data_IF_424019900497
#
_entry.id   IF_424019900497
#
_cell.length_a   1.000
_cell.length_b   1.000
_cell.length_c   1.000
_cell.angle_alpha   90.00
_cell.angle_beta   90.00
_cell.angle_gamma   90.00
#
_symmetry.space_group_name_H-M   'P 1'
#
loop_
_entity.id
_entity.type
_entity.pdbx_description
1 polymer ?
#
# COMPACT_ATOMS: atom_id res chain seq x y z
N UNK A 1 44.42 27.00 -48.43
CA UNK A 1 43.58 27.67 -48.19
C UNK A 1 42.27 26.60 -48.13
N UNK A 2 41.29 27.09 -47.03
CA UNK A 2 39.88 26.40 -46.91
C UNK A 2 39.33 25.18 -46.94
N UNK A 3 39.42 24.63 -45.54
CA UNK A 3 38.27 23.47 -45.59
C UNK A 3 36.83 24.15 -45.52
N UNK A 4 36.05 23.59 -45.88
CA UNK A 4 34.32 23.39 -45.30
C UNK A 4 33.56 22.37 -46.37
N UNK A 5 32.74 21.67 -46.21
CA UNK A 5 31.69 21.64 -47.20
C UNK A 5 30.85 19.93 -46.59
N UNK A 6 30.84 19.91 -45.56
CA UNK A 6 30.04 18.54 -45.49
C UNK A 6 29.07 18.95 -43.89
N UNK A 7 28.87 19.51 -43.60
CA UNK A 7 28.18 18.97 -41.84
C UNK A 7 26.20 19.49 -42.33
N UNK A 8 25.74 19.40 -43.13
CA UNK A 8 24.45 20.36 -43.88
C UNK A 8 23.25 18.83 -44.05
N UNK A 9 23.56 18.33 -43.35
CA UNK A 9 22.48 17.28 -44.14
C UNK A 9 21.78 15.88 -43.28
N UNK A 10 22.04 16.02 -41.57
CA UNK A 10 21.25 15.52 -40.88
C UNK A 10 20.37 16.03 -40.05
N UNK A 11 20.72 17.70 -40.19
CA UNK A 11 19.40 18.15 -39.19
C UNK A 11 17.75 18.60 -39.58
N UNK A 12 17.81 18.38 -41.03
CA UNK A 12 16.13 18.42 -41.32
C UNK A 12 15.50 17.29 -41.14
N UNK A 13 15.07 15.74 -40.81
CA UNK A 13 14.42 14.68 -40.42
C UNK A 13 14.19 15.56 -38.89
N UNK A 14 14.89 15.47 -38.30
CA UNK A 14 14.42 16.11 -36.56
C UNK A 14 14.10 16.86 -36.68
N UNK A 15 13.96 17.98 -37.10
CA UNK A 15 13.42 19.31 -36.74
C UNK A 15 11.69 19.29 -37.46
N UNK A 16 11.46 18.47 -38.35
CA UNK A 16 10.23 18.20 -39.05
C UNK A 16 9.39 17.21 -38.59
N UNK A 17 10.02 15.98 -37.63
CA UNK A 17 9.66 15.23 -36.67
C UNK A 17 9.04 15.50 -35.13
N UNK A 18 10.18 16.49 -35.07
CA UNK A 18 9.55 17.46 -33.72
C UNK A 18 8.34 18.69 -33.47
N UNK A 19 8.34 19.33 -35.16
CA UNK A 19 7.25 20.02 -35.49
C UNK A 19 5.96 19.23 -35.59
N UNK A 20 5.92 18.10 -35.92
CA UNK A 20 4.75 17.29 -36.39
C UNK A 20 4.43 16.76 -34.57
N UNK A 21 5.51 16.58 -33.74
CA UNK A 21 5.19 15.56 -32.69
C UNK A 21 4.72 16.89 -31.60
N UNK A 22 4.86 18.17 -31.68
CA UNK A 22 4.06 19.32 -31.19
C UNK A 22 3.04 19.39 -31.52
N UNK A 23 2.66 20.06 -32.87
CA UNK A 23 0.76 20.00 -33.35
C UNK A 23 -0.11 18.53 -32.87
N UNK A 24 0.70 17.16 -32.45
CA UNK A 24 -0.47 16.18 -32.45
C UNK A 24 -0.46 16.95 -31.05
N UNK A 25 0.93 17.27 -30.26
CA UNK A 25 0.30 17.25 -28.69
C UNK A 25 -0.33 18.43 -28.45
N UNK A 26 -0.25 19.70 -29.16
CA UNK A 26 -1.21 20.97 -28.78
C UNK A 26 -2.62 20.37 -29.56
N UNK A 27 -2.67 19.56 -30.42
CA UNK A 27 -4.36 19.00 -30.88
C UNK A 27 -4.52 18.14 -29.63
N UNK A 28 -4.01 17.49 -29.16
CA UNK A 28 -5.04 16.61 -28.35
C UNK A 28 -5.08 17.54 -26.74
N UNK A 29 -4.22 17.97 -26.38
CA UNK A 29 -4.46 19.10 -25.33
C UNK A 29 -5.53 19.76 -25.37
N UNK A 30 -5.57 20.25 -26.80
CA UNK A 30 -7.19 21.18 -26.91
C UNK A 30 -8.19 20.25 -27.04
N UNK A 31 -7.99 18.91 -27.46
CA UNK A 31 -8.76 18.11 -27.28
C UNK A 31 -9.29 17.96 -25.79
N UNK A 32 -8.35 17.82 -24.91
CA UNK A 32 -8.58 17.41 -23.51
C UNK A 32 -9.59 18.71 -22.45
N UNK A 33 -9.12 19.71 -22.82
CA UNK A 33 -9.18 20.69 -22.71
C UNK A 33 -10.67 21.58 -23.09
N UNK A 34 -11.17 21.33 -24.20
CA UNK A 34 -12.66 21.02 -24.46
C UNK A 34 -13.66 20.22 -24.02
N UNK A 35 -13.17 18.88 -23.35
CA UNK A 35 -14.11 17.87 -22.91
C UNK A 35 -14.83 18.61 -21.50
N UNK A 36 -15.91 18.85 -21.24
CA UNK A 36 -16.75 19.08 -20.39
C UNK A 36 -17.48 18.07 -19.62
N UNK A 37 -17.97 16.87 -20.54
CA UNK A 37 -18.68 15.91 -20.04
C UNK A 37 -17.73 14.76 -20.65
N UNK A 38 -17.87 13.33 -20.11
CA UNK A 38 -17.58 12.26 -20.41
C UNK A 38 -18.36 11.93 -21.86
N UNK A 39 -18.62 11.82 -22.99
CA UNK A 39 -19.79 11.06 -23.60
C UNK A 39 -19.43 9.60 -24.16
N UNK A 40 -18.15 9.81 -24.66
CA UNK A 40 -17.25 8.58 -25.12
C UNK A 40 -15.56 8.36 -24.72
N UNK A 41 -15.77 7.47 -24.05
CA UNK A 41 -14.61 6.65 -23.44
C UNK A 41 -13.47 6.07 -24.99
N UNK A 42 -14.14 5.98 -25.44
CA UNK A 42 -12.77 5.79 -27.04
C UNK A 42 -12.05 7.30 -27.39
N UNK A 43 -12.77 8.06 -27.35
CA UNK A 43 -11.83 9.11 -27.86
C UNK A 43 -10.89 9.67 -26.83
N UNK A 44 -11.22 9.47 -25.70
CA UNK A 44 -10.83 9.94 -24.67
C UNK A 44 -9.10 8.75 -24.79
N UNK A 45 -9.10 7.58 -24.92
CA UNK A 45 -8.55 6.90 -24.79
C UNK A 45 -7.30 7.06 -25.92
N UNK A 46 -7.99 7.18 -27.19
CA UNK A 46 -7.62 7.80 -28.24
C UNK A 46 -6.08 9.17 -27.95
N UNK A 47 -6.96 10.13 -27.21
CA UNK A 47 -6.50 11.44 -27.19
C UNK A 47 -5.46 11.04 -26.18
N UNK A 48 -5.25 10.61 -25.09
CA UNK A 48 -4.40 9.62 -24.13
C UNK A 48 -3.48 8.57 -24.35
N UNK A 49 -3.37 7.78 -25.93
CA UNK A 49 -2.47 7.61 -26.57
C UNK A 49 -1.75 8.62 -27.36
N UNK A 50 -2.37 9.50 -28.18
CA UNK A 50 -1.93 10.76 -28.97
C UNK A 50 -0.83 11.50 -27.78
N UNK A 51 -1.13 11.85 -26.93
CA UNK A 51 -0.21 12.53 -25.43
C UNK A 51 0.95 11.75 -25.58
N UNK A 52 0.87 10.43 -25.35
CA UNK A 52 2.01 9.20 -24.63
C UNK A 52 2.60 9.13 -25.71
N UNK A 53 2.57 9.84 -26.99
CA UNK A 53 3.34 9.55 -27.79
C UNK A 53 3.92 11.12 -28.39
N UNK A 54 3.76 11.95 -27.93
CA UNK A 54 3.73 13.49 -28.67
C UNK A 54 4.73 14.16 -28.08
N UNK A 55 5.45 13.05 -27.22
CA UNK A 55 6.49 14.42 -26.20
C UNK A 55 7.45 13.26 -25.29
N UNK A 56 8.53 13.98 -25.36
CA UNK A 56 9.81 13.35 -24.55
C UNK A 56 9.79 13.20 -23.12
N UNK A 57 10.48 11.58 -22.50
CA UNK A 57 10.73 11.46 -21.71
C UNK A 57 10.95 12.71 -20.27
N UNK A 58 10.62 13.28 -19.79
CA UNK A 58 11.30 14.42 -18.80
C UNK A 58 11.05 15.78 -19.50
N UNK A 59 9.88 15.97 -20.04
CA UNK A 59 9.44 17.24 -20.64
C UNK A 59 8.72 18.18 -19.43
N UNK A 60 9.38 19.34 -18.84
CA UNK A 60 8.63 19.64 -17.99
C UNK A 60 7.87 20.56 -18.49
N UNK A 61 7.97 21.51 -19.65
CA UNK A 61 6.91 22.32 -19.75
C UNK A 61 5.54 21.62 -20.42
N UNK A 62 5.43 20.76 -21.09
CA UNK A 62 4.00 19.97 -21.09
C UNK A 62 3.94 19.02 -19.93
N UNK A 63 4.56 18.92 -19.38
CA UNK A 63 4.13 18.33 -18.33
C UNK A 63 3.32 18.93 -17.08
N UNK A 64 3.97 20.56 -17.09
CA UNK A 64 3.27 21.43 -16.44
C UNK A 64 2.03 21.82 -16.64
N UNK A 65 1.69 21.72 -18.13
CA UNK A 65 0.66 21.98 -18.93
C UNK A 65 -0.34 20.89 -18.60
N UNK A 66 -0.36 19.72 -18.81
CA UNK A 66 -0.89 18.82 -17.82
C UNK A 66 -1.14 18.35 -16.49
N UNK A 67 -0.34 18.94 -15.51
CA UNK A 67 -0.64 18.73 -14.26
C UNK A 67 -1.42 19.73 -13.94
N UNK A 68 -1.48 21.14 -14.81
CA UNK A 68 -2.91 21.98 -14.57
C UNK A 68 -3.63 21.64 -14.32
N UNK A 69 -4.27 20.67 -15.94
CA UNK A 69 -5.37 19.76 -15.79
C UNK A 69 -5.80 18.80 -15.17
N UNK A 70 -4.57 18.31 -14.43
CA UNK A 70 -4.98 17.13 -13.51
C UNK A 70 -5.32 18.05 -11.74
N UNK A 71 -5.37 19.21 -11.64
CA UNK A 71 -5.04 19.99 -10.71
C UNK A 71 -6.61 20.32 -10.69
N UNK A 72 -7.12 20.65 -11.50
CA UNK A 72 -8.38 21.37 -12.16
C UNK A 72 -9.27 20.64 -11.64
N UNK A 73 -10.57 20.96 -10.25
CA UNK A 73 -10.85 20.06 -9.48
C UNK A 73 -12.38 20.45 -10.38
N UNK A 74 -12.75 21.16 -11.16
CA UNK A 74 -13.97 21.38 -12.19
C UNK A 74 -13.78 20.98 -13.36
N UNK A 75 -12.85 19.92 -13.88
CA UNK A 75 -12.82 19.29 -14.54
C UNK A 75 -13.40 17.66 -14.43
N UNK A 76 -13.59 17.47 -15.66
CA UNK A 76 -14.22 15.42 -15.23
C UNK A 76 -13.04 15.03 -14.96
N UNK A 77 -13.29 13.51 -14.14
CA UNK A 77 -11.73 12.57 -13.36
C UNK A 77 -11.28 11.97 -14.27
N UNK A 78 -12.40 11.56 -15.46
CA UNK A 78 -11.56 11.08 -16.74
C UNK A 78 -10.71 11.89 -17.52
N UNK A 79 -10.83 12.73 -18.10
CA UNK A 79 -9.71 13.75 -18.10
C UNK A 79 -8.40 13.87 -17.20
N UNK A 80 -8.98 14.35 -16.43
CA UNK A 80 -7.31 14.47 -15.07
C UNK A 80 -6.62 13.01 -14.94
N UNK A 81 -7.84 11.86 -15.15
CA UNK A 81 -6.53 10.74 -14.93
C UNK A 81 -6.18 10.24 -15.99
N UNK A 82 -6.71 10.73 -17.32
CA UNK A 82 -5.96 10.99 -19.10
C UNK A 82 -4.67 11.48 -18.99
N UNK A 83 -4.83 12.84 -18.05
CA UNK A 83 -3.50 13.87 -18.37
C UNK A 83 -2.45 13.46 -17.31
N UNK A 84 -3.22 12.73 -16.51
CA UNK A 84 -2.16 12.04 -15.49
C UNK A 84 -0.91 10.62 -15.94
N UNK A 85 -1.82 9.90 -16.49
CA UNK A 85 -1.94 8.77 -16.89
C UNK A 85 -0.45 8.95 -18.21
N UNK A 86 -0.82 9.99 -18.71
CA UNK A 86 0.28 10.56 -20.11
C UNK A 86 1.45 11.12 -19.51
N UNK A 87 1.68 11.50 -18.15
CA UNK A 87 2.88 12.25 -17.64
C UNK A 87 3.17 10.66 -16.81
N UNK A 88 2.54 10.44 -16.68
CA UNK A 88 3.39 9.14 -15.55
C UNK A 88 3.87 8.31 -16.87
N UNK A 89 3.32 7.99 -17.86
CA UNK A 89 4.25 7.16 -19.23
C UNK A 89 5.54 8.33 -19.84
N UNK A 90 5.98 9.90 -19.31
CA UNK A 90 6.66 10.08 -19.55
C UNK A 90 7.54 10.56 -18.21
N UNK A 91 7.62 9.97 -17.31
CA UNK A 91 8.17 10.52 -16.44
C UNK A 91 9.27 9.76 -15.89
N UNK A 92 10.15 10.77 -15.98
CA UNK A 92 11.77 10.29 -15.09
C UNK A 92 12.08 10.76 -14.13
N UNK A 93 13.09 10.33 -13.65
CA UNK A 93 13.08 10.30 -11.95
C UNK A 93 12.81 11.92 -11.11
N UNK A 94 12.97 12.31 -11.60
CA UNK A 94 13.14 14.36 -11.15
C UNK A 94 11.17 14.15 -11.49
N UNK A 95 10.60 13.96 -12.40
CA UNK A 95 9.84 13.92 -12.77
C UNK A 95 8.32 13.15 -11.64
N UNK A 96 8.94 11.91 -11.45
CA UNK A 96 8.27 11.37 -10.56
C UNK A 96 8.61 12.00 -8.54
N UNK A 97 9.91 12.37 -8.32
CA UNK A 97 9.96 13.35 -7.33
C UNK A 97 8.66 14.52 -7.83
N UNK A 98 8.67 15.24 -8.51
CA UNK A 98 7.55 16.23 -8.60
C UNK A 98 6.01 16.19 -8.68
N UNK A 99 6.11 14.28 -8.98
CA UNK A 99 4.70 13.90 -9.00
C UNK A 99 4.59 13.59 -7.15
N UNK A 100 5.04 12.94 -6.65
CA UNK A 100 4.87 12.76 -5.59
C UNK A 100 5.18 13.93 -4.19
N UNK A 101 5.56 14.96 -4.61
CA UNK A 101 5.59 16.79 -3.77
C UNK A 101 3.94 16.84 -4.31
N UNK A 102 3.63 17.37 -5.81
CA UNK A 102 2.34 17.44 -5.79
C UNK A 102 1.34 16.80 -5.27
N UNK A 103 1.07 15.30 -5.08
CA UNK A 103 0.66 14.60 -4.47
C UNK A 103 0.62 14.66 -3.23
N UNK A 104 1.60 14.83 -2.22
CA UNK A 104 1.51 15.49 -1.08
C UNK A 104 1.16 16.80 -0.73
N UNK A 105 1.23 17.86 -1.35
CA UNK A 105 0.75 19.15 -1.29
C UNK A 105 -0.95 19.25 -1.96
N UNK A 106 -1.57 18.23 -2.49
CA UNK A 106 -2.49 18.05 -2.54
C UNK A 106 -3.48 17.56 -1.94
N UNK A 107 -2.87 16.70 -0.79
CA UNK A 107 -4.15 16.34 0.25
C UNK A 107 -4.86 17.00 0.76
N UNK A 108 -6.74 17.15 0.37
CA UNK A 108 -7.10 17.88 0.53
C UNK A 108 -7.56 17.89 2.20
N UNK A 109 -8.02 18.94 2.87
CA UNK A 109 -8.18 19.37 3.76
C UNK A 109 -9.41 18.59 4.63
N UNK A 110 -9.52 18.13 5.39
CA UNK A 110 -10.92 17.55 6.53
C UNK A 110 -11.84 18.38 6.45
N UNK A 111 -11.95 20.10 5.59
CA UNK A 111 -13.28 20.34 4.83
C UNK A 111 -13.56 20.39 3.27
N UNK A 112 -12.71 19.72 2.53
CA UNK A 112 -12.71 19.17 1.06
C UNK A 112 -14.36 18.42 1.11
N UNK A 113 -15.06 18.70 -0.48
CA UNK A 113 -16.19 18.16 -0.62
C UNK A 113 -16.04 16.42 -0.74
N UNK A 114 -17.01 15.58 -0.58
CA UNK A 114 -17.10 14.34 -0.59
C UNK A 114 -16.24 14.10 -2.06
N UNK A 115 -16.80 14.47 -3.21
CA UNK A 115 -16.68 13.99 -4.40
C UNK A 115 -15.22 14.33 -5.16
N UNK A 116 -14.63 15.88 -4.27
CA UNK A 116 -13.08 16.25 -4.51
C UNK A 116 -11.97 15.16 -3.45
N UNK A 117 -12.60 14.47 -2.21
CA UNK A 117 -11.95 14.00 -1.85
C UNK A 117 -11.79 12.09 -2.59
N UNK A 118 -12.86 11.63 -2.89
CA UNK A 118 -13.06 10.72 -4.25
C UNK A 118 -11.98 10.82 -5.20
N UNK A 119 -12.39 12.10 -5.78
CA UNK A 119 -11.44 12.04 -7.05
C UNK A 119 -10.07 12.23 -6.78
N UNK A 120 -9.71 12.71 -5.89
CA UNK A 120 -7.99 13.05 -4.92
C UNK A 120 -7.61 11.69 -4.68
N UNK A 121 -8.72 10.81 -4.33
CA UNK A 121 -7.51 9.35 -3.90
C UNK A 121 -7.77 8.28 -4.90
N UNK A 122 -8.27 8.58 -6.03
CA UNK A 122 -8.49 7.96 -7.23
C UNK A 122 -6.99 8.46 -8.14
N UNK A 123 -6.60 9.76 -8.00
CA UNK A 123 -5.28 10.37 -9.00
C UNK A 123 -4.32 9.64 -7.81
N UNK A 124 -4.39 10.33 -6.41
CA UNK A 124 -3.38 9.49 -5.77
C UNK A 124 -3.01 8.17 -6.07
N UNK A 125 -3.58 7.09 -5.98
CA UNK A 125 -3.95 6.17 -6.15
C UNK A 125 -3.32 5.49 -7.53
N UNK A 126 -3.38 6.73 -8.44
CA UNK A 126 -2.69 6.49 -9.58
C UNK A 126 -1.04 6.69 -9.71
N UNK A 127 -1.01 8.32 -9.30
CA UNK A 127 0.55 7.97 -9.03
C UNK A 127 1.19 7.50 -7.56
N UNK A 128 0.97 6.70 -6.86
CA UNK A 128 1.85 5.64 -6.21
C UNK A 128 2.17 4.24 -6.56
N UNK A 129 1.01 3.62 -8.03
CA UNK A 129 1.09 2.91 -8.36
C UNK A 129 1.80 3.08 -10.19
N UNK A 130 1.35 4.21 -10.40
CA UNK A 130 2.27 4.65 -11.48
C UNK A 130 4.12 4.71 -11.69
N UNK A 131 4.15 5.67 -10.44
CA UNK A 131 5.60 6.01 -9.98
C UNK A 131 6.35 4.74 -10.12
N UNK A 132 5.89 3.81 -9.09
CA UNK A 132 6.51 2.35 -8.71
C UNK A 132 6.67 1.73 -9.91
N UNK A 133 6.34 1.85 -11.28
CA UNK A 133 6.72 1.51 -12.46
C UNK A 133 6.96 2.07 -13.85
N UNK A 134 7.48 3.60 -12.89
CA UNK A 134 8.61 4.51 -14.04
C UNK A 134 10.21 3.83 -14.46
N UNK A 135 10.40 3.73 -15.47
CA UNK A 135 12.03 3.62 -15.59
C UNK A 135 12.64 4.46 -14.89
N UNK A 136 13.44 4.11 -14.02
CA UNK A 136 14.28 4.71 -12.54
C UNK A 136 13.29 4.97 -11.22
N UNK A 137 12.12 4.40 -11.12
CA UNK A 137 11.22 3.94 -10.06
C UNK A 137 11.82 3.53 -9.18
N UNK A 138 12.52 2.79 -9.13
CA UNK A 138 13.39 2.33 -7.79
C UNK A 138 14.12 3.14 -7.48
N UNK A 139 14.90 3.97 -7.73
CA UNK A 139 15.61 5.00 -7.46
C UNK A 139 15.20 6.05 -6.95
N UNK A 140 13.95 6.47 -7.48
CA UNK A 140 12.95 7.55 -6.93
C UNK A 140 12.52 7.12 -5.68
N UNK A 141 12.24 5.89 -5.16
CA UNK A 141 11.78 5.46 -3.68
C UNK A 141 13.23 5.27 -2.90
N UNK A 142 14.54 5.43 -3.58
CA UNK A 142 15.53 5.81 -2.32
C UNK A 142 16.06 6.94 -2.17
N UNK A 143 14.80 7.71 -2.49
CA UNK A 143 15.11 9.26 -2.17
C UNK A 143 14.59 9.85 -0.46
N UNK A 144 14.96 10.46 -0.16
CA UNK A 144 14.54 10.96 1.14
C UNK A 144 13.43 11.81 1.34
N UNK A 145 12.89 12.66 0.54
CA UNK A 145 12.03 13.54 -0.21
C UNK A 145 10.85 12.86 -1.02
N UNK A 146 11.09 11.93 -1.50
CA UNK A 146 10.30 10.96 -2.03
C UNK A 146 9.61 9.43 -0.86
N UNK A 147 10.49 9.63 0.53
CA UNK A 147 10.03 8.79 1.49
C UNK A 147 9.62 9.83 2.54
N UNK A 148 9.55 10.74 2.57
CA UNK A 148 8.68 11.64 3.01
C UNK A 148 7.38 12.00 2.66
N UNK A 149 7.33 12.24 1.49
CA UNK A 149 6.23 12.57 0.41
C UNK A 149 5.38 10.98 1.05
N UNK A 150 5.63 9.85 0.57
CA UNK A 150 5.03 8.17 0.28
C UNK A 150 4.64 8.19 2.30
N UNK A 151 5.03 8.79 3.34
CA UNK A 151 4.90 8.42 4.51
C UNK A 151 3.51 9.73 4.41
N UNK A 152 3.32 10.70 4.20
CA UNK A 152 2.49 11.91 3.92
C UNK A 152 1.27 11.31 3.26
N UNK A 153 1.29 10.56 2.24
CA UNK A 153 0.18 9.58 1.21
C UNK A 153 -0.49 8.46 2.72
N UNK A 154 0.69 8.16 3.05
CA UNK A 154 0.02 7.03 4.10
C UNK A 154 -0.91 7.35 5.30
N UNK A 155 -0.39 8.34 5.63
CA UNK A 155 -1.39 10.16 6.38
C UNK A 155 -2.45 9.97 6.32
N UNK A 156 -2.72 10.02 5.00
CA UNK A 156 -3.50 11.24 4.05
C UNK A 156 -5.07 10.66 3.89
N UNK A 157 -6.29 10.94 4.90
CA UNK A 157 -7.33 10.25 5.14
C UNK A 157 -8.42 9.97 3.93
N UNK A 158 -8.23 11.37 2.94
CA UNK A 158 -8.19 10.93 1.81
C UNK A 158 -8.08 10.15 0.94
N UNK A 159 -7.02 8.99 1.46
CA UNK A 159 -6.20 8.10 0.50
C UNK A 159 -7.10 7.09 0.40
N UNK A 160 -7.12 5.83 -0.23
CA UNK A 160 -8.35 4.67 -0.10
C UNK A 160 -6.84 3.41 0.19
N UNK A 161 -7.56 2.95 1.49
CA UNK A 161 -7.34 1.24 2.15
C UNK A 161 -5.90 1.28 0.55
N UNK A 162 -5.85 0.85 0.06
CA UNK A 162 -5.20 0.28 -1.21
C UNK A 162 -4.18 1.06 -1.44
N UNK A 163 -4.60 2.67 -1.78
CA UNK A 163 -3.47 3.56 -2.20
C UNK A 163 -2.64 3.58 -0.81
N UNK A 164 -3.29 3.41 0.17
CA UNK A 164 -1.86 3.84 1.79
C UNK A 164 -1.10 2.34 1.72
N UNK A 165 -2.08 1.28 1.41
CA UNK A 165 -1.22 -0.22 1.51
C UNK A 165 -0.32 0.01 0.39
N UNK A 166 -0.67 0.21 -0.87
CA UNK A 166 0.55 0.62 -2.07
C UNK A 166 1.99 1.63 -1.71
N UNK A 167 1.00 2.56 -0.84
CA UNK A 167 2.49 3.51 -0.67
C UNK A 167 3.16 3.14 0.73
N UNK A 168 2.33 2.17 2.01
CA UNK A 168 3.29 1.34 2.77
C UNK A 168 4.40 0.69 2.11
N UNK A 169 3.98 -0.36 0.91
CA UNK A 169 4.93 -1.48 0.26
C UNK A 169 5.83 -0.89 -0.32
N UNK A 170 5.85 0.82 -0.96
CA UNK A 170 6.63 1.45 -1.56
C UNK A 170 8.21 1.65 -0.40
N UNK A 171 6.97 2.12 0.67
CA UNK A 171 8.07 2.55 1.67
C UNK A 171 8.98 1.41 2.07
N UNK A 172 8.51 0.39 2.46
CA UNK A 172 9.28 -0.85 3.05
C UNK A 172 10.18 -1.40 1.79
N UNK A 173 10.21 -1.60 0.71
CA UNK A 173 10.72 -1.62 -0.68
C UNK A 173 11.83 -0.49 -1.33
N UNK A 174 11.86 0.54 -0.69
CA UNK A 174 12.68 1.77 -0.93
C UNK A 174 13.65 1.31 -0.67
N UNK A 175 15.03 1.97 -1.68
CA UNK A 175 16.37 1.77 -1.47
C UNK A 175 16.92 2.53 -0.45
N UNK A 176 15.99 3.56 0.05
CA UNK A 176 16.75 4.49 1.21
C UNK A 176 17.43 3.48 2.20
N UNK A 177 18.55 3.87 3.10
CA UNK A 177 19.13 3.55 3.96
C UNK A 177 18.12 2.47 4.73
N UNK A 178 18.22 1.27 5.41
CA UNK A 178 17.51 0.82 6.02
C UNK A 178 16.74 1.59 7.05
N UNK A 179 18.05 2.02 8.09
CA UNK A 179 16.95 2.63 9.61
C UNK A 179 16.49 4.27 8.91
N UNK A 180 16.37 4.47 7.96
CA UNK A 180 15.23 5.89 7.51
C UNK A 180 14.47 4.59 7.09
N UNK A 181 13.68 4.10 6.62
CA UNK A 181 13.17 3.16 6.55
C UNK A 181 12.36 3.18 7.39
N UNK A 182 13.08 2.39 8.44
CA UNK A 182 12.68 1.33 9.62
C UNK A 182 12.05 2.63 10.22
N UNK A 183 12.46 4.14 10.51
CA UNK A 183 12.00 5.32 11.19
C UNK A 183 10.47 5.92 10.57
N UNK A 184 10.53 5.71 9.28
CA UNK A 184 9.23 5.94 8.33
C UNK A 184 8.18 4.74 8.80
N UNK A 185 8.55 3.51 8.82
CA UNK A 185 7.23 2.38 9.37
C UNK A 185 7.01 2.46 10.80
N UNK A 186 8.07 3.44 11.72
CA UNK A 186 7.83 3.11 12.84
C UNK A 186 6.73 4.26 13.39
N UNK A 187 6.70 5.49 12.96
CA UNK A 187 6.22 6.58 12.83
C UNK A 187 5.21 6.61 12.28
N UNK A 188 4.72 5.77 10.66
CA UNK A 188 3.17 5.19 10.47
C UNK A 188 2.79 4.29 11.38
N UNK A 189 3.08 3.74 12.04
CA UNK A 189 2.71 2.20 12.93
C UNK A 189 2.22 3.16 14.32
N UNK A 190 3.21 3.95 14.27
CA UNK A 190 2.41 5.03 15.69
C UNK A 190 1.22 5.53 15.17
N UNK A 191 1.83 6.61 14.41
CA UNK A 191 0.32 7.77 13.91
C UNK A 191 -0.81 6.75 13.53
N UNK A 192 -1.05 5.98 12.96
CA UNK A 192 -2.26 5.14 12.24
C UNK A 192 -2.86 4.41 13.56
N UNK A 193 -3.87 4.61 14.13
CA UNK A 193 -5.16 5.13 15.18
C UNK A 193 -5.90 3.74 14.55
N UNK A 194 -5.88 3.47 13.72
CA UNK A 194 -7.44 2.61 13.30
C UNK A 194 -6.96 0.89 13.16
N UNK A 195 -7.53 0.02 12.99
CA UNK A 195 -7.40 -1.04 12.97
C UNK A 195 -7.16 -1.96 11.49
N UNK A 196 -6.07 -0.92 10.76
CA UNK A 196 -6.06 -1.27 9.22
C UNK A 196 -4.60 -2.69 9.25
N UNK A 197 -5.01 -3.14 8.26
CA UNK A 197 -4.16 -4.17 8.35
C UNK A 197 -2.54 -3.63 7.56
N UNK A 198 -1.39 -3.77 7.99
CA UNK A 198 0.16 -3.59 8.11
C UNK A 198 0.36 -3.76 6.77
N UNK A 199 1.36 -3.92 6.01
CA UNK A 199 2.12 -4.45 5.10
C UNK A 199 2.59 -5.57 5.37
N UNK A 200 2.83 -7.11 5.30
CA UNK A 200 3.73 -8.05 5.70
C UNK A 200 5.58 -7.27 5.78
N UNK A 201 5.78 -6.92 4.56
CA UNK A 201 7.19 -6.19 4.36
C UNK A 201 8.24 -5.17 5.70
N UNK A 202 6.45 -4.76 6.33
CA UNK A 202 6.93 -3.95 7.92
C UNK A 202 7.57 -4.56 8.88
N UNK A 203 7.18 -6.03 8.69
CA UNK A 203 7.32 -7.33 9.82
C UNK A 203 9.21 -6.76 9.98
N UNK A 204 9.89 -7.38 8.02
CA UNK A 204 10.64 -7.42 7.92
C UNK A 204 12.00 -6.23 8.51
N UNK A 205 11.47 -4.82 8.83
CA UNK A 205 12.19 -3.95 9.23
C UNK A 205 12.34 -4.07 10.93
N UNK A 206 11.24 -4.36 11.28
CA UNK A 206 11.15 -4.43 13.11
C UNK A 206 12.78 -4.98 13.55
N UNK A 207 13.20 -4.25 14.05
CA UNK A 207 14.42 -4.18 15.02
C UNK A 207 13.93 -4.10 16.46
N UNK A 208 15.05 -4.14 17.53
CA UNK A 208 14.43 -4.10 19.03
C UNK A 208 14.43 -2.58 18.88
N UNK A 209 14.93 -1.51 18.65
CA UNK A 209 14.51 -0.09 18.79
C UNK A 209 13.15 0.25 18.20
N UNK A 210 13.29 -0.48 16.70
CA UNK A 210 11.62 -0.05 16.52
C UNK A 210 10.71 -0.94 17.47
N UNK A 211 10.30 -2.19 17.69
CA UNK A 211 9.66 -2.32 19.21
C UNK A 211 9.66 -1.71 19.93
N UNK A 212 10.86 -1.11 20.73
CA UNK A 212 10.64 -0.32 22.32
C UNK A 212 9.81 0.83 21.71
N UNK A 213 9.93 1.55 20.31
CA UNK A 213 9.18 2.91 20.29
C UNK A 213 7.24 2.03 19.81
N UNK A 214 7.58 1.52 19.86
CA UNK A 214 5.92 0.71 19.41
C UNK A 214 5.08 0.63 20.46
N UNK A 215 6.01 -0.11 21.51
CA UNK A 215 5.67 -0.50 23.29
C UNK A 215 5.63 0.99 23.84
N UNK A 216 6.70 2.06 23.44
CA UNK A 216 6.32 2.98 24.10
C UNK A 216 5.00 4.11 23.87
N UNK A 217 4.46 3.78 22.39
CA UNK A 217 3.52 4.22 22.37
C UNK A 217 2.29 3.42 22.36
N UNK A 218 2.52 2.24 22.42
CA UNK A 218 1.06 1.62 23.16
C UNK A 218 0.78 1.97 24.72
N UNK A 219 2.02 2.47 25.82
CA UNK A 219 2.36 2.37 26.89
C UNK A 219 2.10 3.75 27.28
N UNK A 220 2.20 4.49 26.41
CA UNK A 220 1.49 6.26 26.39
C UNK A 220 0.24 6.02 26.13
N UNK A 221 -0.14 5.00 25.27
CA UNK A 221 -1.60 5.27 24.97
C UNK A 221 -2.79 5.01 26.14
N UNK A 222 -2.61 4.77 27.13
CA UNK A 222 -3.23 4.12 28.51
C UNK A 222 -3.76 5.66 28.97
N UNK A 223 -2.80 6.71 29.27
CA UNK A 223 -3.06 7.98 30.21
C UNK A 223 -3.74 8.67 28.64
N UNK A 224 -3.99 8.77 27.70
CA UNK A 224 -4.65 8.70 26.73
C UNK A 224 -6.03 8.72 26.36
N UNK A 225 -6.06 7.36 26.80
CA UNK A 225 -7.10 6.59 26.70
C UNK A 225 -7.56 6.07 24.86
N UNK A 226 -6.07 5.97 24.11
CA UNK A 226 -6.02 5.85 23.00
C UNK A 226 -5.07 4.42 22.46
N UNK A 227 -5.80 3.97 22.07
CA UNK A 227 -5.37 2.25 21.69
C UNK A 227 -4.70 2.33 20.43
N UNK A 228 -3.05 1.93 20.37
CA UNK A 228 -2.57 2.28 18.76
C UNK A 228 -2.76 0.87 18.55
N UNK A 229 -3.84 0.30 17.70
CA UNK A 229 -4.04 -0.91 17.08
C UNK A 229 -2.92 -1.61 16.36
N UNK A 230 -2.20 -0.28 15.58
CA UNK A 230 -1.16 -0.97 14.44
C UNK A 230 0.08 -1.59 15.42
N UNK A 231 0.54 -0.67 16.16
CA UNK A 231 1.67 -0.91 17.23
C UNK A 231 1.32 -2.56 17.60
N UNK A 232 0.86 -2.11 18.42
CA UNK A 232 -0.30 -4.01 18.92
C UNK A 232 -0.26 -5.06 18.12
N UNK A 233 -0.93 -5.12 16.41
CA UNK A 233 -0.51 -5.81 15.74
C UNK A 233 0.78 -6.24 14.96
N UNK A 234 1.44 -5.34 15.10
CA UNK A 234 2.83 -5.49 14.56
C UNK A 234 3.45 -6.44 15.99
N UNK A 235 3.50 -5.71 17.18
CA UNK A 235 4.08 -6.34 18.81
C UNK A 235 3.60 -7.98 18.53
N UNK A 236 2.73 -7.82 18.50
CA UNK A 236 2.01 -9.48 18.39
C UNK A 236 2.23 -10.44 17.63
N UNK A 237 2.64 -9.55 16.29
CA UNK A 237 2.58 -10.66 15.01
C UNK A 237 4.19 -11.09 15.23
N UNK A 238 5.17 -9.95 15.83
CA UNK A 238 6.75 -10.60 15.93
C UNK A 238 6.54 -11.61 17.17
N UNK A 239 5.75 -11.49 18.31
CA UNK A 239 5.59 -12.55 19.28
C UNK A 239 6.37 -11.78 20.53
N UNK A 240 6.47 -10.22 20.60
CA UNK A 240 7.12 -9.52 21.42
C UNK A 240 6.37 -9.71 23.14
N UNK A 241 6.91 -10.29 23.70
CA UNK A 241 6.31 -11.33 25.04
C UNK A 241 6.43 -9.91 26.02
N UNK A 242 7.37 -8.58 26.05
CA UNK A 242 7.16 -7.36 26.74
C UNK A 242 6.54 -6.77 26.64
N UNK A 243 5.51 -6.83 25.56
CA UNK A 243 3.84 -6.43 25.05
C UNK A 243 2.76 -6.80 25.84
N UNK A 244 3.44 -7.76 26.14
CA UNK A 244 1.80 -8.92 27.41
C UNK A 244 2.03 -8.12 28.38
N UNK A 245 3.06 -7.20 29.59
CA UNK A 245 2.89 -6.11 30.52
C UNK A 245 1.91 -5.46 29.83
N UNK A 246 2.10 -4.88 28.82
CA UNK A 246 1.55 -3.28 28.39
C UNK A 246 0.05 -3.41 28.03
N UNK A 247 0.17 -4.86 27.56
CA UNK A 247 -1.92 -5.65 27.34
C UNK A 247 -2.33 -5.73 28.77
N UNK A 248 -1.61 -6.52 29.45
CA UNK A 248 -2.37 -6.62 30.91
C UNK A 248 -2.82 -5.27 31.50
N UNK A 249 -1.88 -4.37 31.49
CA UNK A 249 -2.41 -2.55 32.14
C UNK A 249 -3.59 -2.47 31.22
N UNK A 250 -3.51 -1.93 29.64
CA UNK A 250 -4.81 -1.84 29.02
C UNK A 250 -5.82 -2.67 29.24
N UNK A 251 -6.33 -3.47 29.19
CA UNK A 251 -6.81 -4.84 29.99
C UNK A 251 -7.44 -4.32 31.03
N UNK A 252 -6.69 -3.85 31.95
CA UNK A 252 -7.12 -3.39 33.50
C UNK A 252 -8.07 -2.02 33.39
N UNK A 253 -7.53 -1.35 32.67
CA UNK A 253 -7.74 0.22 32.26
C UNK A 253 -9.03 0.30 31.26
N UNK A 254 -9.49 -0.74 30.82
CA UNK A 254 -10.13 -0.91 29.47
C UNK A 254 -11.70 -1.94 29.87
N UNK A 255 -12.13 -1.78 31.17
CA UNK A 255 -13.32 -3.12 31.30
C UNK A 255 -14.47 -2.60 30.98
N UNK A 256 -15.01 -1.25 30.93
CA UNK A 256 -16.11 -0.66 30.30
C UNK A 256 -16.08 -0.97 28.59
N UNK A 257 -15.17 -1.02 28.28
CA UNK A 257 -14.52 -1.31 26.52
C UNK A 257 -14.69 -2.72 25.95
N UNK A 258 -15.77 -3.39 25.85
CA UNK A 258 -15.82 -4.88 25.45
C UNK A 258 -15.02 -4.96 24.14
N UNK A 259 -15.26 -4.00 22.63
CA UNK A 259 -14.83 -4.34 21.86
C UNK A 259 -13.20 -4.39 21.76
N UNK A 260 -12.59 -2.80 22.68
CA UNK A 260 -11.28 -2.78 23.41
C UNK A 260 -10.80 -4.16 23.51
N UNK A 261 -11.44 -5.22 24.52
CA UNK A 261 -11.22 -6.01 25.56
C UNK A 261 -10.95 -7.26 24.50
N UNK A 262 -11.71 -7.07 23.69
CA UNK A 262 -11.48 -8.55 22.76
C UNK A 262 -10.48 -8.42 21.73
N UNK A 263 -10.18 -7.24 21.05
CA UNK A 263 -9.00 -6.76 20.24
C UNK A 263 -7.31 -7.32 21.36
N UNK A 264 -7.36 -6.80 22.80
CA UNK A 264 -6.16 -7.28 23.78
C UNK A 264 -5.89 -8.56 23.76
N UNK A 265 -7.02 -9.17 24.01
CA UNK A 265 -7.28 -10.94 23.68
C UNK A 265 -6.99 -11.63 22.88
N UNK A 266 -7.01 -10.96 21.81
CA UNK A 266 -6.86 -11.26 20.64
C UNK A 266 -5.14 -11.05 20.10
N UNK A 267 -4.05 -10.16 20.21
CA UNK A 267 -3.62 -9.28 20.45
C UNK A 267 -2.16 -10.80 21.72
N UNK A 268 -2.69 -10.24 22.78
CA UNK A 268 -2.19 -11.46 23.40
C UNK A 268 -2.01 -13.04 23.56
N UNK A 269 -3.74 -13.69 22.58
CA UNK A 269 -2.98 -14.70 21.95
C UNK A 269 -1.96 -14.97 21.12
N UNK A 270 -2.21 -13.93 19.89
CA UNK A 270 -1.00 -14.03 18.73
C UNK A 270 0.30 -14.40 19.56
N UNK A 271 0.82 -13.70 20.36
CA UNK A 271 1.98 -13.47 21.52
C UNK A 271 2.13 -15.12 21.71
N UNK A 272 1.02 -15.46 23.01
CA UNK A 272 1.26 -16.57 23.81
C UNK A 272 1.79 -17.59 22.20
N UNK A 273 0.51 -18.23 21.56
CA UNK A 273 -0.15 -18.94 20.64
C UNK A 273 2.04 -19.23 19.85
N UNK A 274 2.75 -18.33 19.34
CA UNK A 274 3.91 -18.61 18.68
C UNK A 274 4.90 -18.75 19.00
N UNK A 275 5.16 -18.76 20.90
CA UNK A 275 5.99 -19.02 21.36
C UNK A 275 7.41 -20.34 20.88
N UNK A 276 6.73 -21.10 20.49
CA UNK A 276 6.96 -22.63 19.79
C UNK A 276 6.47 -22.81 18.81
N UNK A 277 6.57 -23.48 17.96
CA UNK A 277 5.79 -23.96 16.71
C UNK A 277 5.04 -25.29 17.36
N UNK A 278 5.24 -26.06 18.14
CA UNK A 278 4.78 -27.02 18.63
C UNK A 278 2.92 -26.72 19.15
N UNK A 279 3.50 -25.44 20.12
CA UNK A 279 1.85 -24.42 20.29
C UNK A 279 1.05 -23.90 19.41
N UNK A 280 1.82 -23.90 18.12
CA UNK A 280 0.70 -23.59 16.92
C UNK A 280 0.08 -24.79 16.08
N UNK A 281 0.94 -25.77 16.24
CA UNK A 281 0.47 -26.79 15.78
C UNK A 281 -0.44 -27.75 16.65
N UNK A 282 -0.56 -27.67 17.82
CA UNK A 282 -1.45 -27.79 18.35
C UNK A 282 -2.60 -26.92 18.78
N UNK A 283 -1.95 -25.66 18.79
CA UNK A 283 -3.77 -25.18 18.74
C UNK A 283 -4.40 -25.12 17.31
N UNK A 284 -3.75 -25.27 16.15
CA UNK A 284 -4.60 -25.65 14.69
C UNK A 284 -5.14 -26.55 14.87
N UNK A 285 -4.60 -28.01 15.67
CA UNK A 285 -5.16 -29.60 15.72
C UNK A 285 -6.09 -29.32 16.88
N UNK A 286 -6.14 -28.69 17.65
CA UNK A 286 -7.05 -28.42 19.18
C UNK A 286 -8.21 -27.42 18.50
N UNK A 287 -8.26 -26.55 17.69
CA UNK A 287 -9.27 -25.83 17.55
C UNK A 287 -9.23 -24.83 19.10
N UNK A 288 -8.46 -24.68 19.50
CA UNK A 288 -8.78 -23.90 20.69
C UNK A 288 -8.21 -22.23 20.95
N UNK A 289 -9.21 -21.88 20.23
CA UNK A 289 -8.96 -20.53 20.50
C UNK A 289 -9.97 -19.22 20.43
N UNK A 290 -10.40 -18.02 20.57
CA UNK A 290 -11.54 -17.30 20.31
C UNK A 290 -12.03 -17.85 18.93
N UNK A 291 -13.35 -17.99 18.71
CA UNK A 291 -14.02 -18.27 17.92
C UNK A 291 -13.95 -17.50 16.72
N UNK A 292 -13.75 -16.28 17.29
CA UNK A 292 -13.47 -15.21 15.78
C UNK A 292 -12.23 -14.90 15.37
N UNK A 293 -11.39 -15.95 15.76
CA UNK A 293 -10.00 -15.67 15.50
C UNK A 293 -9.89 -15.88 13.70
N UNK A 294 -8.46 -15.20 13.32
CA UNK A 294 -8.43 -15.63 12.16
C UNK A 294 -7.48 -16.99 11.62
N UNK A 295 -8.20 -17.58 11.26
CA UNK A 295 -7.04 -18.86 10.73
C UNK A 295 -6.03 -18.32 9.35
N UNK A 296 -6.37 -17.64 8.90
CA UNK A 296 -5.76 -17.18 7.77
C UNK A 296 -4.01 -16.32 8.51
N UNK A 297 -4.48 -15.65 9.56
CA UNK A 297 -2.68 -14.96 10.20
C UNK A 297 -2.46 -15.96 10.96
N UNK A 298 -2.85 -17.10 11.26
CA UNK A 298 -1.78 -18.28 12.25
C UNK A 298 -1.13 -19.15 11.11
N UNK A 299 -1.94 -19.92 10.21
CA UNK A 299 -1.81 -20.69 9.09
C UNK A 299 -0.60 -19.62 8.46
N UNK A 300 -0.66 -18.79 8.20
CA UNK A 300 0.47 -17.59 7.82
C UNK A 300 1.68 -17.62 8.37
N UNK A 301 1.35 -17.29 10.11
CA UNK A 301 2.29 -17.24 10.78
C UNK A 301 3.16 -18.43 10.84
N UNK A 302 2.29 -19.75 10.43
CA UNK A 302 3.10 -21.04 10.92
C UNK A 302 3.94 -21.26 9.98
N UNK A 303 3.54 -20.77 8.82
CA UNK A 303 4.77 -20.73 6.85
C UNK A 303 5.94 -19.73 7.56
N UNK A 304 5.94 -18.67 7.70
CA UNK A 304 6.77 -17.59 8.45
C UNK A 304 7.89 -18.16 9.35
N UNK A 305 7.25 -18.94 10.12
CA UNK A 305 7.85 -19.70 11.64
C UNK A 305 8.23 -20.82 10.83
N UNK A 306 8.45 -21.19 10.00
CA UNK A 306 9.02 -22.19 9.09
C UNK A 306 8.81 -23.31 9.49
N UNK A 307 7.42 -23.90 9.79
CA UNK A 307 6.07 -25.41 9.81
C UNK A 307 6.12 -25.91 8.30
N UNK A 308 7.05 -26.87 8.38
CA UNK A 308 6.56 -27.70 7.00
C UNK A 308 5.21 -27.43 6.23
N UNK A 309 5.00 -27.32 4.91
CA UNK A 309 3.57 -27.42 4.86
C UNK A 309 2.59 -28.90 5.15
N UNK A 310 3.36 -29.73 5.26
CA UNK A 310 2.47 -30.92 5.07
C UNK A 310 2.24 -31.69 6.95
N UNK A 311 3.16 -31.10 7.85
CA UNK A 311 2.96 -30.55 9.18
C UNK A 311 1.66 -30.12 9.20
N UNK A 312 1.55 -29.19 8.50
CA UNK A 312 0.58 -28.41 8.57
C UNK A 312 -0.73 -28.86 8.18
N UNK A 313 -0.61 -29.65 7.27
CA UNK A 313 -1.91 -30.43 6.16
C UNK A 313 -2.29 -31.44 7.48
N UNK A 314 -1.52 -31.63 8.06
CA UNK A 314 -2.17 -33.25 9.40
C UNK A 314 -2.14 -32.77 10.41
N UNK A 315 -2.77 -31.55 10.93
CA UNK A 315 -2.54 -30.98 11.96
C UNK A 315 -4.13 -29.95 11.43
N UNK A 316 -4.49 -29.60 10.70
CA UNK A 316 -5.79 -29.39 9.70
C UNK A 316 -6.11 -30.57 9.53
N UNK A 317 -6.21 -31.77 9.06
CA UNK A 317 -6.98 -33.11 9.07
C UNK A 317 -7.20 -33.59 9.95
N UNK A 318 -6.54 -33.29 11.57
CA UNK A 318 -6.35 -33.81 12.49
C UNK A 318 -7.55 -32.94 13.36
N UNK A 319 -7.54 -31.44 13.40
CA UNK A 319 -8.93 -30.79 13.25
C UNK A 319 -10.31 -31.17 13.05
N UNK A 320 -9.95 -31.62 11.43
CA UNK A 320 -10.95 -31.78 11.09
C UNK A 320 -11.71 -32.88 11.67
N UNK A 321 -11.08 -33.75 11.90
CA UNK A 321 -11.41 -35.20 12.27
C UNK A 321 -11.68 -35.21 13.73
N UNK A 322 -11.39 -34.20 14.94
CA UNK A 322 -11.83 -34.38 15.95
C UNK A 322 -12.57 -32.42 16.31
N UNK A 323 -13.19 -32.12 15.32
CA UNK A 323 -14.27 -30.98 16.18
C UNK A 323 -15.57 -32.10 14.93
N UNK A 324 -16.72 -31.70 15.53
CA UNK A 324 -18.30 -32.23 15.19
C UNK A 324 -18.87 -31.41 14.14
N UNK A 325 -19.41 -32.41 13.49
CA UNK A 325 -19.93 -31.83 11.93
C UNK A 325 -20.62 -30.59 12.26
N UNK A 326 -21.13 -30.65 13.66
CA UNK A 326 -22.22 -29.01 13.59
C UNK A 326 -21.28 -27.92 13.56
N UNK A 327 -20.17 -28.19 14.23
CA UNK A 327 -18.93 -26.57 14.60
C UNK A 327 -18.31 -27.03 12.86
N UNK A 328 -18.70 -27.34 12.02
CA UNK A 328 -17.53 -27.48 10.98
C UNK A 328 -19.09 -26.83 9.80
N UNK A 329 -19.96 -26.72 10.37
CA UNK A 329 -20.91 -26.25 9.10
C UNK A 329 -21.19 -24.48 8.58
N UNK A 330 -21.23 -24.38 7.52
CA UNK A 330 -20.97 -23.00 7.91
C UNK A 330 -19.82 -22.15 6.55
N UNK A 331 -19.64 -21.27 6.59
CA UNK A 331 -18.13 -20.33 6.49
C UNK A 331 -16.93 -20.74 6.62
N UNK A 332 -16.89 -21.38 7.91
CA UNK A 332 -15.46 -22.05 8.79
C UNK A 332 -14.79 -23.04 7.96
N UNK A 333 -15.25 -24.24 7.39
CA UNK A 333 -15.29 -25.08 6.32
C UNK A 333 -14.56 -24.47 5.39
N UNK A 334 -15.53 -23.68 4.75
CA UNK A 334 -14.97 -23.15 3.13
C UNK A 334 -14.02 -22.15 2.93
N UNK A 335 -13.64 -21.35 4.54
CA UNK A 335 -12.64 -20.07 4.32
C UNK A 335 -11.61 -20.82 5.13
N UNK A 336 -11.55 -21.85 5.94
CA UNK A 336 -10.40 -22.41 6.35
C UNK A 336 -9.57 -24.02 4.87
N UNK A 337 -10.34 -24.18 4.40
CA UNK A 337 -10.03 -25.11 3.44
C UNK A 337 -9.74 -23.51 1.68
N UNK A 338 -10.17 -22.80 1.68
CA UNK A 338 -9.50 -21.40 0.93
C UNK A 338 -7.94 -20.88 0.97
N UNK A 339 -8.24 -20.31 2.65
CA UNK A 339 -6.95 -20.07 3.22
C UNK A 339 -5.82 -21.02 2.84
N UNK A 340 -6.26 -22.35 3.09
CA UNK A 340 -5.04 -23.53 2.76
C UNK A 340 -4.54 -23.49 1.75
N UNK A 341 -5.80 -23.57 0.85
CA UNK A 341 -5.15 -23.57 -0.40
C UNK A 341 -4.24 -22.32 -1.40
N UNK A 342 -4.95 -21.18 -0.62
CA UNK A 342 -3.78 -19.75 -0.67
C UNK A 342 -2.57 -19.60 -0.28
N UNK A 343 -2.43 -20.43 0.38
CA UNK A 343 -0.90 -20.69 0.98
C UNK A 343 -0.03 -21.78 0.57
N UNK A 344 -0.97 -22.72 -0.65
CA UNK A 344 -0.22 -23.86 -1.07
C UNK A 344 -0.32 -24.78 0.08
N UNK A 345 -1.09 -25.29 1.04
CA UNK A 345 -1.28 -25.56 1.98
C UNK A 345 -1.85 -27.10 1.19
N UNK A 346 -3.13 -27.15 0.57
CA UNK A 346 -3.66 -27.80 -0.17
C UNK A 346 -3.40 -27.45 -1.30
N UNK A 347 -4.06 -28.54 -2.55
CA UNK A 347 -4.63 -28.63 -3.76
C UNK A 347 -5.42 -28.22 -3.69
N UNK A 348 -5.68 -27.13 -5.09
CA UNK A 348 -7.01 -26.70 -5.49
C UNK A 348 -7.74 -27.98 -5.70
N UNK A 349 -9.55 -27.76 -4.99
CA UNK A 349 -10.07 -28.95 -5.37
C UNK A 349 -10.00 -30.06 -4.46
N UNK A 350 -8.51 -30.11 -3.32
CA UNK A 350 -8.54 -31.11 -2.48
C UNK A 350 -9.14 -30.69 -1.15
N UNK A 351 -10.30 -31.62 -0.94
CA UNK A 351 -11.32 -31.44 0.32
C UNK A 351 -10.25 -31.50 2.10
N UNK A 352 -10.87 -30.76 2.53
CA UNK A 352 -10.45 -30.64 4.30
C UNK A 352 -11.29 -31.95 4.84
#
# INVERSE_FOLDING_TARGET
MVRQGWLFLVALPVCAAALLADDVFETAMRQLEVIEKVADRAELASTGASLRDSFDVGDRQQTRRLLALVGNAGRPLAVRTTALDAILAKADFELGRELLGWARASCPSTGARAVERNDFAVLLGRVVRGIGKTPGGGSLLADQASLSALKAIVACDAASPETRAAAAELIAASGAPIAQRRDAVVDILVMARTSEEYPTSYILLMNESALVRLRDALNNGIESGEFHYMAAAVLSHVGDVETLEVLDRWSACSTERPSLNRSIEHFRWRILVQRDQKSILEWITAGRGPVWLDHYWILRRAIELGIGKDELKSALESYVKNTPMENLRGRFRTDLAETAVSLGILRQGQGL
#
